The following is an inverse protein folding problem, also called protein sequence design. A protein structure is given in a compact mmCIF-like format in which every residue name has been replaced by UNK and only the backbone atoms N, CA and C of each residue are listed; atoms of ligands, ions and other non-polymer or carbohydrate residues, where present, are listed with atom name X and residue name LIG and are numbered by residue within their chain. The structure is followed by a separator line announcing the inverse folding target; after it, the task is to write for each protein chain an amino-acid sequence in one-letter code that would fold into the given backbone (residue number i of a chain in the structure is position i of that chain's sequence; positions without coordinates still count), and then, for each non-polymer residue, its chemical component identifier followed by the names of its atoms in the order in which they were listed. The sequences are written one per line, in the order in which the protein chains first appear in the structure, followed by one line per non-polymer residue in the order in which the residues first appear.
data_IF_575491314998
#
_entry.id   IF_575491314998
#
_cell.length_a   1.000
_cell.length_b   1.000
_cell.length_c   1.000
_cell.angle_alpha   90.00
_cell.angle_beta   90.00
_cell.angle_gamma   90.00
#
_symmetry.space_group_name_H-M   'P 1'
#
loop_
_entity.id
_entity.type
_entity.pdbx_description
1 polymer ?
#
# COMPACT_ATOMS: atom_id res chain seq x y z
N UNK A 1 21.83 -43.92 -10.24
CA UNK A 1 22.42 -42.82 -10.43
C UNK A 1 21.28 -42.04 -10.25
N UNK A 2 21.52 -40.77 -9.58
CA UNK A 2 20.27 -39.86 -9.61
C UNK A 2 20.75 -39.14 -10.37
N UNK A 3 20.20 -38.62 -11.34
CA UNK A 3 20.61 -37.62 -12.69
C UNK A 3 19.78 -36.72 -12.48
N UNK A 4 19.52 -35.56 -11.47
CA UNK A 4 19.37 -33.99 -11.56
C UNK A 4 18.10 -33.83 -11.73
N UNK A 5 17.33 -33.68 -10.64
CA UNK A 5 16.80 -32.30 -10.53
C UNK A 5 17.42 -31.38 -10.31
N UNK A 6 17.04 -30.94 -11.66
CA UNK A 6 17.55 -29.15 -12.06
C UNK A 6 16.52 -29.42 -13.75
N UNK A 7 15.53 -28.49 -13.49
CA UNK A 7 15.15 -27.50 -12.59
C UNK A 7 13.55 -27.34 -12.56
N UNK A 8 13.60 -27.42 -11.35
CA UNK A 8 12.65 -26.67 -10.82
C UNK A 8 12.51 -25.05 -10.54
N UNK A 9 11.78 -24.45 -11.35
CA UNK A 9 11.81 -22.91 -11.37
C UNK A 9 10.73 -22.85 -10.00
N UNK A 10 11.39 -22.97 -9.18
CA UNK A 10 10.28 -22.93 -7.81
C UNK A 10 9.74 -21.14 -7.16
N UNK A 11 9.26 -20.81 -8.01
CA UNK A 11 8.85 -18.90 -8.01
C UNK A 11 8.38 -18.48 -8.97
N UNK A 12 7.11 -17.91 -8.27
CA UNK A 12 5.86 -17.34 -8.49
C UNK A 12 6.79 -15.97 -9.35
N UNK A 13 6.66 -15.46 -10.63
CA UNK A 13 7.46 -14.66 -11.01
C UNK A 13 6.69 -13.34 -10.25
N UNK A 14 5.61 -13.31 -9.73
CA UNK A 14 5.06 -12.07 -8.71
C UNK A 14 5.82 -11.99 -7.30
N UNK A 15 5.97 -13.14 -6.89
CA UNK A 15 6.97 -13.09 -5.75
C UNK A 15 7.87 -13.09 -6.02
N UNK A 16 9.11 -13.23 -6.73
CA UNK A 16 10.39 -12.90 -7.58
C UNK A 16 10.41 -10.84 -7.37
N UNK A 17 9.43 -10.70 -8.50
CA UNK A 17 9.38 -9.24 -8.46
C UNK A 17 8.52 -8.48 -7.00
N UNK A 18 8.08 -9.09 -6.39
CA UNK A 18 7.49 -8.52 -4.77
C UNK A 18 8.81 -8.00 -4.16
N UNK A 19 9.52 -9.26 -4.06
CA UNK A 19 10.80 -9.38 -2.65
C UNK A 19 11.66 -8.46 -3.70
N UNK A 20 12.16 -8.31 -4.58
CA UNK A 20 12.90 -7.32 -5.51
C UNK A 20 12.55 -5.72 -5.11
N UNK A 21 11.18 -5.46 -4.95
CA UNK A 21 10.88 -4.13 -4.89
C UNK A 21 11.00 -4.30 -3.68
N UNK A 22 10.42 -5.01 -2.63
CA UNK A 22 10.96 -4.86 -0.97
C UNK A 22 12.05 -4.97 -0.41
N UNK A 23 13.04 -5.15 -1.33
CA UNK A 23 14.49 -5.27 -1.22
C UNK A 23 14.75 -3.61 -0.79
N UNK A 24 14.32 -3.27 -2.39
CA UNK A 24 15.29 -1.78 -2.55
C UNK A 24 14.48 -1.04 -3.54
N UNK A 25 14.54 0.34 -3.19
CA UNK A 25 13.58 1.38 -4.46
C UNK A 25 14.13 1.02 -6.01
N UNK A 26 13.12 1.52 -7.07
CA UNK A 26 14.09 1.74 -8.39
C UNK A 26 12.94 1.05 -9.38
N UNK A 27 13.02 1.60 -10.16
CA UNK A 27 12.02 1.19 -11.42
C UNK A 27 12.77 -0.35 -11.97
N UNK A 28 11.50 -0.85 -12.02
CA UNK A 28 11.53 -2.68 -12.51
C UNK A 28 10.47 -2.70 -13.58
N UNK A 29 11.14 -3.26 -14.84
CA UNK A 29 10.04 -3.61 -15.88
C UNK A 29 10.16 -5.12 -16.03
N UNK A 30 9.10 -5.83 -15.82
CA UNK A 30 9.39 -6.97 -16.62
C UNK A 30 7.24 -7.08 -17.65
N UNK A 31 7.98 -7.81 -18.80
CA UNK A 31 6.80 -8.11 -19.63
C UNK A 31 6.45 -9.35 -19.53
N UNK A 32 5.26 -10.52 -19.15
CA UNK A 32 5.02 -11.05 -19.42
C UNK A 32 4.20 -11.63 -20.79
N UNK A 33 4.43 -11.75 -21.68
CA UNK A 33 3.32 -11.92 -22.66
C UNK A 33 2.41 -13.00 -22.50
N UNK A 34 1.49 -13.34 -22.06
CA UNK A 34 0.24 -14.27 -22.55
C UNK A 34 -0.33 -14.30 -24.03
N UNK A 35 -0.44 -15.15 -25.02
CA UNK A 35 -0.88 -15.45 -25.82
C UNK A 35 -2.12 -16.19 -25.87
N UNK A 36 -3.89 -16.00 -25.95
CA UNK A 36 -4.69 -16.77 -25.79
C UNK A 36 -4.56 -17.66 -27.12
N UNK A 37 -4.93 -18.71 -27.10
CA UNK A 37 -4.61 -19.60 -28.02
C UNK A 37 -6.13 -20.16 -27.93
N UNK A 38 -6.76 -20.67 -29.92
CA UNK A 38 -7.86 -21.64 -29.66
C UNK A 38 -8.27 -22.53 -28.90
N UNK A 39 -9.14 -22.60 -27.76
CA UNK A 39 -9.73 -23.61 -26.63
C UNK A 39 -9.53 -22.82 -25.21
N UNK A 40 -9.55 -21.09 -25.46
CA UNK A 40 -9.64 -20.96 -23.92
C UNK A 40 -8.10 -21.29 -23.15
N UNK A 41 -7.23 -21.74 -23.66
CA UNK A 41 -5.93 -21.87 -23.10
C UNK A 41 -4.92 -20.78 -23.06
N UNK A 42 -4.63 -20.19 -22.04
CA UNK A 42 -3.71 -18.74 -21.88
C UNK A 42 -2.18 -19.87 -22.12
N UNK A 43 -1.47 -19.37 -23.32
CA UNK A 43 -0.02 -19.81 -22.97
C UNK A 43 0.87 -18.35 -22.95
N UNK A 44 1.59 -18.44 -21.14
CA UNK A 44 2.69 -17.56 -20.92
C UNK A 44 3.99 -17.74 -21.21
N UNK A 45 4.63 -16.87 -21.94
CA UNK A 45 5.94 -16.58 -22.24
C UNK A 45 6.88 -16.46 -20.44
N UNK A 46 7.95 -16.77 -19.85
CA UNK A 46 8.28 -16.66 -19.20
C UNK A 46 8.57 -15.36 -19.43
N UNK A 47 8.60 -14.45 -17.57
CA UNK A 47 8.63 -12.84 -18.17
C UNK A 47 10.43 -12.75 -18.32
N UNK A 48 10.03 -11.23 -18.85
CA UNK A 48 11.90 -11.12 -19.35
C UNK A 48 11.63 -9.53 -19.38
N UNK A 49 12.78 -9.08 -18.65
CA UNK A 49 13.23 -7.59 -18.71
C UNK A 49 12.98 -6.95 -20.01
N UNK A 50 12.03 -6.34 -20.01
CA UNK A 50 11.68 -5.17 -21.24
C UNK A 50 12.84 -4.28 -21.42
N UNK A 51 13.72 -3.71 -21.58
CA UNK A 51 14.64 -2.65 -22.16
C UNK A 51 13.41 -1.85 -23.27
N UNK A 52 12.31 -1.28 -22.27
CA UNK A 52 11.74 -0.13 -22.71
C UNK A 52 12.54 1.12 -22.78
N UNK A 53 12.73 2.26 -23.39
CA UNK A 53 13.57 3.04 -23.20
C UNK A 53 12.86 4.46 -22.21
N UNK A 54 12.52 3.43 -20.94
CA UNK A 54 12.18 5.01 -20.10
C UNK A 54 13.07 5.41 -19.73
N UNK A 55 12.38 6.98 -20.18
CA UNK A 55 14.03 7.86 -19.19
C UNK A 55 13.89 7.94 -17.70
N UNK A 56 13.95 6.92 -17.42
CA UNK A 56 14.20 7.08 -15.45
C UNK A 56 15.88 7.15 -15.12
N UNK A 57 15.27 8.59 -13.65
CA UNK A 57 16.57 8.41 -12.84
C UNK A 57 16.74 7.56 -11.96
N UNK A 58 16.00 6.40 -11.38
CA UNK A 58 15.67 5.76 -10.47
C UNK A 58 16.06 4.16 -10.72
N UNK A 59 16.62 4.14 -12.00
CA UNK A 59 16.50 2.32 -12.58
C UNK A 59 16.93 1.61 -11.29
N UNK A 60 16.67 0.29 -11.17
CA UNK A 60 16.61 -0.53 -10.36
C UNK A 60 17.71 -0.95 -10.98
N UNK A 61 18.46 -1.26 -9.64
CA UNK A 61 20.02 -2.41 -9.79
C UNK A 61 20.36 -3.10 -8.50
N UNK A 62 20.55 -4.36 -8.56
CA UNK A 62 21.15 -5.25 -7.98
C UNK A 62 22.19 -5.77 -7.86
N UNK A 63 23.62 -4.84 -7.35
CA UNK A 63 24.55 -5.18 -7.71
C UNK A 63 25.05 -6.68 -7.01
N UNK A 64 26.42 -7.22 -7.40
CA UNK A 64 26.50 -8.64 -7.56
C UNK A 64 27.02 -9.17 -5.83
N UNK A 65 27.33 -8.08 -4.99
CA UNK A 65 27.67 -8.27 -3.82
C UNK A 65 26.35 -8.15 -2.47
N UNK A 66 24.99 -7.66 -3.62
CA UNK A 66 23.80 -7.63 -2.87
C UNK A 66 23.60 -8.65 -2.86
N UNK A 67 23.48 -9.64 -3.97
CA UNK A 67 23.21 -11.19 -3.94
C UNK A 67 23.26 -11.96 -2.51
N UNK A 68 24.10 -11.82 -1.82
CA UNK A 68 24.00 -12.78 -0.78
C UNK A 68 23.00 -12.19 0.49
N UNK A 69 22.91 -10.37 0.11
CA UNK A 69 21.94 -9.95 1.13
C UNK A 69 20.74 -10.31 0.53
N UNK A 70 20.22 -9.99 -0.64
CA UNK A 70 19.30 -10.34 -1.31
C UNK A 70 18.12 -11.57 -0.57
N UNK A 71 19.26 -12.93 -0.64
CA UNK A 71 18.84 -14.23 -1.05
C UNK A 71 18.65 -14.05 0.33
N UNK A 72 19.72 -13.90 1.76
CA UNK A 72 18.77 -13.69 3.67
C UNK A 72 17.88 -12.49 3.37
N UNK A 73 17.54 -11.90 3.06
CA UNK A 73 16.19 -11.12 3.15
C UNK A 73 15.24 -12.01 2.31
N UNK A 74 15.08 -12.37 1.41
CA UNK A 74 14.15 -13.19 0.32
C UNK A 74 13.58 -14.18 1.37
N UNK A 75 14.65 -15.14 1.90
CA UNK A 75 14.27 -15.90 3.03
C UNK A 75 13.42 -16.02 4.06
N UNK A 76 13.81 -14.69 5.01
CA UNK A 76 13.21 -14.09 5.74
C UNK A 76 11.60 -13.45 5.28
N UNK A 77 11.74 -12.97 4.86
CA UNK A 77 10.29 -12.51 4.41
C UNK A 77 9.54 -13.66 4.12
N UNK A 78 9.94 -14.46 3.10
CA UNK A 78 9.04 -15.73 2.79
C UNK A 78 8.53 -16.59 4.16
N UNK A 79 9.21 -16.70 5.02
CA UNK A 79 9.21 -17.15 5.94
C UNK A 79 8.19 -16.41 7.07
N UNK A 80 7.50 -15.14 6.65
CA UNK A 80 7.10 -14.70 7.61
C UNK A 80 5.22 -15.41 7.86
N UNK A 81 5.09 -15.48 8.80
CA UNK A 81 3.46 -15.87 9.03
C UNK A 81 2.47 -15.55 8.22
N UNK A 82 2.80 -14.23 8.21
CA UNK A 82 2.14 -12.81 7.33
C UNK A 82 1.82 -13.22 6.09
N UNK A 83 2.90 -14.09 4.88
CA UNK A 83 2.91 -13.89 3.86
C UNK A 83 1.80 -14.56 2.95
N UNK A 84 1.13 -15.40 3.44
CA UNK A 84 -0.19 -16.23 2.89
C UNK A 84 -1.64 -15.15 3.09
N UNK A 85 -1.72 -14.34 4.25
CA UNK A 85 -2.31 -13.36 5.30
C UNK A 85 -3.45 -12.79 4.09
N UNK A 86 -4.64 -12.96 3.92
CA UNK A 86 -5.63 -12.40 3.18
C UNK A 86 -5.31 -10.86 2.91
N UNK A 87 -4.86 -10.29 3.86
CA UNK A 87 -4.77 -8.56 3.85
C UNK A 87 -3.21 -8.40 3.51
N UNK A 88 -2.34 -8.90 3.42
CA UNK A 88 -0.84 -9.58 2.69
C UNK A 88 -1.33 -9.71 0.73
N UNK A 89 -1.94 -10.13 0.69
CA UNK A 89 -2.66 -11.14 -0.30
C UNK A 89 -3.17 -9.47 -1.10
N UNK A 90 -3.89 -8.57 -0.89
CA UNK A 90 -4.48 -7.62 -1.60
C UNK A 90 -3.41 -6.51 -1.15
N UNK A 91 -2.44 -6.69 -0.36
CA UNK A 91 -1.24 -5.59 -0.26
C UNK A 91 -0.44 -5.53 -1.47
N UNK A 92 0.14 -6.65 -1.46
CA UNK A 92 0.77 -7.40 -2.67
C UNK A 92 0.77 -7.01 -4.23
N UNK A 93 -0.83 -7.37 -4.11
CA UNK A 93 -0.96 -7.36 -5.45
C UNK A 93 -1.37 -5.46 -5.72
N UNK A 94 -1.81 -4.65 -4.80
CA UNK A 94 -2.00 -3.30 -4.76
C UNK A 94 -0.50 -2.57 -4.89
N UNK A 95 0.67 -3.27 -4.48
CA UNK A 95 1.77 -2.87 -4.47
C UNK A 95 2.43 -2.88 -5.67
N UNK A 96 2.49 -4.07 -5.96
CA UNK A 96 3.21 -4.89 -7.70
C UNK A 96 2.44 -3.65 -8.39
N UNK A 97 0.57 -3.77 -8.55
CA UNK A 97 0.14 -2.85 -9.35
C UNK A 97 0.83 -1.62 -10.14
N UNK A 98 0.85 -0.67 -8.48
CA UNK A 98 1.27 1.02 -8.01
C UNK A 98 2.78 1.05 -8.84
N UNK A 99 3.30 -0.36 -8.56
CA UNK A 99 4.90 -0.01 -9.14
C UNK A 99 4.88 -0.30 -10.28
N UNK A 100 4.49 -0.86 -11.09
CA UNK A 100 3.75 -1.12 -12.49
C UNK A 100 3.24 -0.02 -13.42
N UNK A 101 2.88 1.09 -12.76
CA UNK A 101 2.03 1.84 -13.47
C UNK A 101 3.31 3.34 -13.53
N UNK A 102 3.31 4.26 -14.80
CA UNK A 102 4.31 4.92 -15.00
C UNK A 102 4.00 6.56 -14.12
N UNK A 103 4.95 6.81 -13.35
CA UNK A 103 4.77 8.13 -12.87
C UNK A 103 5.68 9.28 -13.38
N UNK A 104 4.40 10.25 -13.57
CA UNK A 104 5.28 11.53 -14.22
C UNK A 104 3.73 12.57 -13.93
N UNK A 105 4.29 13.41 -12.71
CA UNK A 105 2.97 14.51 -12.54
C UNK A 105 3.14 15.70 -13.44
N UNK A 106 3.88 15.84 -14.19
CA UNK A 106 3.75 16.61 -15.41
C UNK A 106 2.37 16.59 -16.65
N UNK A 107 2.49 14.91 -17.14
CA UNK A 107 1.32 14.22 -17.88
C UNK A 107 0.13 13.88 -16.85
N UNK A 108 -0.31 14.17 -15.74
CA UNK A 108 -0.59 13.44 -15.20
C UNK A 108 -0.86 12.24 -14.63
N UNK A 109 -0.14 11.08 -14.77
CA UNK A 109 0.37 10.28 -14.84
C UNK A 109 0.66 9.60 -13.46
N UNK A 110 -0.21 9.65 -12.32
CA UNK A 110 0.33 9.70 -11.16
C UNK A 110 -0.46 8.50 -10.31
N UNK A 111 -1.49 7.42 -11.03
CA UNK A 111 -2.39 6.03 -10.54
C UNK A 111 -1.63 5.76 -9.44
N UNK A 112 -0.41 5.29 -9.20
CA UNK A 112 0.24 4.45 -8.49
C UNK A 112 0.08 5.26 -7.01
N UNK A 113 -0.42 6.30 -6.49
CA UNK A 113 -0.04 7.03 -5.71
C UNK A 113 -1.81 6.30 -4.89
N UNK A 114 -2.63 5.89 -5.52
CA UNK A 114 -3.69 5.28 -5.52
C UNK A 114 -3.73 4.11 -4.89
N UNK A 115 -2.76 3.30 -5.17
CA UNK A 115 -2.69 1.94 -5.17
C UNK A 115 -1.41 1.07 -3.98
N UNK A 116 -0.70 2.23 -3.66
CA UNK A 116 0.20 2.76 -2.72
C UNK A 116 -0.69 3.40 -1.14
N UNK A 117 -1.59 4.11 -1.57
CA UNK A 117 -2.53 4.36 -0.48
C UNK A 117 -3.02 3.27 -0.43
N UNK A 118 -3.88 2.51 -1.31
CA UNK A 118 -4.71 1.66 -1.05
C UNK A 118 -3.89 0.20 -0.25
N UNK A 119 -2.43 0.07 -0.80
CA UNK A 119 -1.47 -0.97 0.12
C UNK A 119 -1.55 -0.37 2.33
N UNK A 120 -1.10 0.82 2.14
CA UNK A 120 -1.14 1.45 3.68
C UNK A 120 -2.56 1.28 3.90
N UNK A 121 -3.85 0.81 3.50
CA UNK A 121 -5.07 1.37 4.09
C UNK A 121 -5.22 -0.39 4.55
N UNK A 122 -4.87 -0.87 3.64
CA UNK A 122 -5.27 -2.86 3.32
C UNK A 122 -4.37 -3.12 4.81
N UNK A 123 -3.47 -2.38 5.14
CA UNK A 123 -2.37 -3.15 5.99
C UNK A 123 -2.39 -2.46 7.64
N UNK A 124 -3.36 -0.91 7.46
CA UNK A 124 -3.26 -0.27 8.92
C UNK A 124 -4.72 0.09 9.09
N UNK A 125 -5.82 -0.19 7.75
CA UNK A 125 -7.12 0.47 7.95
C UNK A 125 -8.08 -0.51 7.83
N UNK A 126 -8.20 -1.59 8.58
CA UNK A 126 -9.10 -2.75 8.76
C UNK A 126 -11.00 -1.86 8.75
N UNK A 127 -11.01 -0.75 9.14
CA UNK A 127 -12.19 0.09 9.29
C UNK A 127 -12.78 0.84 8.20
N UNK A 128 -13.74 1.75 8.60
CA UNK A 128 -14.57 2.59 7.49
C UNK A 128 -14.19 3.78 8.21
N UNK A 129 -13.67 3.96 9.46
CA UNK A 129 -13.77 5.30 9.58
C UNK A 129 -12.51 5.85 9.98
N UNK A 130 -12.70 7.29 9.86
CA UNK A 130 -10.88 8.25 10.66
C UNK A 130 -9.66 7.49 9.82
N UNK A 131 -10.40 7.22 8.30
CA UNK A 131 -9.72 5.73 7.79
C UNK A 131 -8.11 6.82 7.76
N UNK A 132 -7.64 8.50 7.47
CA UNK A 132 -6.33 9.37 6.55
C UNK A 132 -5.42 9.23 8.04
N UNK A 133 -6.58 9.68 9.40
CA UNK A 133 -5.74 9.56 10.81
C UNK A 133 -5.17 8.02 11.25
N UNK A 134 -6.16 7.16 11.21
CA UNK A 134 -5.71 5.68 11.87
C UNK A 134 -4.61 5.27 10.99
N UNK A 135 -4.25 5.77 9.39
CA UNK A 135 -3.09 4.98 8.87
C UNK A 135 -2.01 6.13 9.05
N UNK A 136 -1.92 7.45 9.27
CA UNK A 136 -0.79 7.89 10.11
C UNK A 136 -0.31 8.05 10.99
N UNK A 137 -1.35 7.74 12.14
CA UNK A 137 -1.16 7.42 13.47
C UNK A 137 -0.25 5.88 13.88
N UNK A 138 -0.85 5.12 13.42
CA UNK A 138 -0.81 3.52 13.17
C UNK A 138 0.79 3.38 12.31
N UNK A 139 1.17 4.30 11.35
CA UNK A 139 2.25 4.23 10.14
C UNK A 139 3.50 4.65 10.94
N UNK A 140 3.49 5.91 11.81
CA UNK A 140 4.29 6.40 12.68
C UNK A 140 4.17 5.41 14.32
N UNK A 141 4.01 5.37 14.69
CA UNK A 141 3.91 4.01 15.48
C UNK A 141 5.03 3.03 15.16
N UNK A 142 4.35 2.28 13.99
CA UNK A 142 4.89 1.07 13.52
C UNK A 142 6.32 1.41 12.71
N UNK A 143 6.71 2.45 12.02
CA UNK A 143 7.84 2.97 11.86
C UNK A 143 9.24 3.65 12.45
N UNK A 144 8.25 3.79 13.74
CA UNK A 144 9.12 5.16 14.63
C UNK A 144 10.87 4.20 14.89
N UNK A 145 11.19 3.42 14.35
CA UNK A 145 12.66 2.90 14.73
C UNK A 145 13.48 3.03 13.56
N UNK A 146 12.63 3.67 12.54
CA UNK A 146 13.35 3.44 11.41
C UNK A 146 13.14 4.78 10.37
N UNK A 147 12.07 5.89 10.74
CA UNK A 147 12.31 7.22 10.25
C UNK A 147 11.57 8.19 11.15
N UNK A 148 11.80 9.39 11.08
CA UNK A 148 11.18 10.39 11.43
C UNK A 148 9.87 10.57 11.39
N UNK A 149 9.09 10.42 12.68
CA UNK A 149 7.38 10.40 12.41
C UNK A 149 6.95 11.43 11.99
N UNK A 150 7.69 12.65 12.31
CA UNK A 150 7.05 14.00 11.82
C UNK A 150 6.66 13.87 10.52
N UNK A 151 8.44 13.40 9.86
CA UNK A 151 8.17 13.28 8.27
C UNK A 151 7.26 12.85 7.35
N UNK A 152 7.03 10.93 8.15
CA UNK A 152 6.23 10.22 7.95
C UNK A 152 4.95 10.43 8.00
N UNK A 153 4.30 11.52 8.72
CA UNK A 153 2.75 11.60 8.98
C UNK A 153 2.57 12.72 7.91
N UNK A 154 3.45 13.83 8.10
CA UNK A 154 3.22 14.50 7.04
C UNK A 154 3.26 14.40 5.91
N UNK A 155 4.04 13.06 5.11
CA UNK A 155 4.02 12.38 3.99
C UNK A 155 3.13 11.63 3.50
N UNK A 156 2.26 10.62 4.50
CA UNK A 156 1.16 9.43 4.40
C UNK A 156 0.22 11.23 4.15
N UNK A 157 -0.46 12.37 4.53
CA UNK A 157 -1.38 13.20 5.17
C UNK A 157 -1.36 13.49 3.68
N UNK A 158 -0.16 14.26 2.87
CA UNK A 158 -0.50 14.54 1.76
C UNK A 158 -0.49 13.96 0.34
N UNK A 159 0.03 12.27 0.67
CA UNK A 159 -0.15 11.51 -0.69
C UNK A 159 -1.25 10.97 -0.45
N UNK A 160 -2.38 10.76 1.15
CA UNK A 160 -3.95 10.52 1.24
C UNK A 160 -4.51 11.68 0.71
N UNK A 161 -4.40 13.08 0.70
CA UNK A 161 -5.12 14.23 -0.12
C UNK A 161 -4.88 14.57 -1.57
N UNK A 162 -3.75 13.65 -1.78
CA UNK A 162 -3.73 13.49 -3.69
C UNK A 162 -4.42 12.16 -3.92
N UNK A 163 -4.47 11.60 -3.10
CA UNK A 163 -4.96 10.46 -3.76
C UNK A 163 -6.93 10.25 -3.68
N UNK A 164 -6.94 11.16 -2.63
CA UNK A 164 -8.40 11.71 -2.48
C UNK A 164 -9.08 12.51 -4.01
N UNK A 165 -8.06 13.71 -3.87
CA UNK A 165 -8.32 14.41 -5.06
C UNK A 165 -8.66 13.52 -6.24
N UNK A 166 -7.12 12.66 -6.93
CA UNK A 166 -7.50 12.02 -7.43
C UNK A 166 -8.80 10.88 -7.48
N UNK A 167 -9.37 9.96 -6.82
CA UNK A 167 -10.07 9.22 -7.01
C UNK A 167 -11.48 9.99 -7.04
N UNK A 168 -11.45 10.97 -6.49
CA UNK A 168 -13.01 12.21 -6.90
C UNK A 168 -12.64 13.20 -8.27
N UNK A 169 -12.07 13.08 -9.29
CA UNK A 169 -11.24 13.71 -10.37
C UNK A 169 -11.22 14.92 -10.11
N UNK A 170 -10.37 15.12 -9.14
CA UNK A 170 -10.16 16.58 -9.01
C UNK A 170 -9.02 17.12 -9.66
N UNK A 171 -8.91 18.57 -9.16
CA UNK A 171 -7.43 18.95 -10.64
C UNK A 171 -6.07 18.93 -9.05
N UNK A 172 -5.30 18.23 -9.63
CA UNK A 172 -3.56 17.59 -9.18
C UNK A 172 -2.48 18.58 -9.38
N UNK A 173 -3.07 19.69 -9.79
CA UNK A 173 -1.99 20.69 -10.26
C UNK A 173 -1.36 21.31 -9.07
N UNK A 174 -2.26 21.93 -7.29
CA UNK A 174 -1.73 22.01 -6.33
C UNK A 174 -0.35 21.37 -5.62
N UNK A 175 -0.63 19.86 -6.45
CA UNK A 175 0.75 18.97 -5.68
C UNK A 175 1.85 19.00 -6.17
N UNK A 176 1.71 19.37 -7.90
CA UNK A 176 2.67 19.09 -8.83
C UNK A 176 4.18 19.30 -8.28
N UNK A 177 4.41 20.80 -7.66
CA UNK A 177 5.35 21.63 -7.26
C UNK A 177 5.82 21.06 -5.79
N UNK A 178 4.82 20.22 -5.32
CA UNK A 178 5.38 19.92 -3.95
C UNK A 178 5.72 18.42 -3.55
N UNK A 179 4.70 18.17 -3.34
CA UNK A 179 4.38 16.86 -2.71
C UNK A 179 5.19 15.29 -3.84
N UNK A 180 4.36 15.35 -4.89
CA UNK A 180 4.85 14.51 -6.14
C UNK A 180 6.23 14.26 -5.85
N UNK A 181 6.95 15.37 -5.86
CA UNK A 181 8.29 14.96 -5.94
C UNK A 181 8.95 14.10 -5.40
N UNK A 182 8.54 14.08 -3.84
CA UNK A 182 8.61 13.19 -2.80
C UNK A 182 7.92 11.81 -3.51
N UNK A 183 7.89 11.81 -4.33
CA UNK A 183 7.65 9.96 -4.66
C UNK A 183 8.30 8.69 -4.36
N UNK A 184 9.52 9.07 -4.11
CA UNK A 184 10.34 7.97 -3.81
C UNK A 184 10.52 7.69 -2.59
N UNK A 185 10.51 8.96 -1.71
CA UNK A 185 10.37 8.74 0.03
C UNK A 185 8.78 7.88 0.62
N UNK A 186 7.75 8.51 -0.57
CA UNK A 186 6.45 7.74 -0.50
C UNK A 186 6.76 6.29 -0.34
N UNK A 187 7.33 5.97 -1.67
CA UNK A 187 7.84 4.27 -1.83
C UNK A 187 8.36 3.86 -1.16
N UNK A 188 9.39 4.37 -0.90
CA UNK A 188 10.27 4.04 0.78
C UNK A 188 9.25 3.73 1.84
N UNK A 189 8.39 4.51 1.91
CA UNK A 189 7.92 4.54 3.70
C UNK A 189 6.84 3.33 3.10
N UNK A 190 5.75 3.67 2.36
CA UNK A 190 4.89 2.30 1.82
C UNK A 190 6.14 0.50 1.74
N UNK A 191 7.51 0.79 1.32
CA UNK A 191 7.77 -0.48 1.82
C UNK A 191 8.30 -1.12 3.05
N UNK A 192 8.40 0.16 3.54
CA UNK A 192 9.07 -0.31 4.98
C UNK A 192 7.53 -0.65 6.19
N UNK A 193 6.55 0.28 5.73
CA UNK A 193 5.32 -0.83 6.32
C UNK A 193 4.95 -1.72 6.07
N UNK A 194 5.35 -2.11 4.07
CA UNK A 194 4.86 -3.51 3.98
C UNK A 194 5.88 -4.86 5.03
N UNK A 195 7.05 -4.34 4.87
CA UNK A 195 8.12 -5.11 5.70
C UNK A 195 8.19 -5.31 7.10
N UNK A 196 7.81 -4.18 7.54
CA UNK A 196 7.35 -4.27 9.60
C UNK A 196 5.98 -4.41 9.83
N UNK A 197 5.35 -4.62 8.66
CA UNK A 197 4.15 -5.63 9.05
C UNK A 197 4.00 -7.01 9.00
N UNK A 198 5.10 -7.52 7.97
CA UNK A 198 4.78 -8.62 7.87
C UNK A 198 5.42 -9.48 9.40
N UNK A 199 6.65 -8.53 9.36
CA UNK A 199 7.49 -9.12 10.59
C UNK A 199 6.57 -8.98 12.09
N UNK A 200 5.91 -8.39 12.20
CA UNK A 200 5.55 -7.48 13.93
C UNK A 200 3.71 -7.90 14.34
N UNK A 201 3.06 -7.78 12.68
CA UNK A 201 1.69 -8.49 13.15
C UNK A 201 1.57 -9.61 13.61
N UNK A 202 0.78 -9.92 14.08
CA UNK A 202 0.05 -11.40 14.62
C UNK A 202 -0.59 -12.24 13.87
N UNK A 203 0.05 -13.51 13.23
CA UNK A 203 -1.18 -14.11 12.43
C UNK A 203 -2.77 -14.57 12.45
N UNK A 204 -3.14 -14.73 11.33
CA UNK A 204 -4.69 -14.88 11.81
C UNK A 204 -4.90 -13.38 11.68
N UNK A 205 -6.26 -13.30 12.51
CA UNK A 205 -7.15 -12.52 13.23
C UNK A 205 -7.30 -11.26 14.09
N UNK A 206 -5.96 -11.46 14.51
CA UNK A 206 -5.77 -10.68 15.70
C UNK A 206 -5.23 -9.09 15.67
N UNK A 207 -4.77 -8.94 14.00
CA UNK A 207 -4.24 -7.49 13.69
C UNK A 207 -4.88 -6.80 14.06
N UNK A 208 -6.58 -6.64 14.11
CA UNK A 208 -7.08 -5.74 14.49
C UNK A 208 -6.74 -5.16 15.98
N UNK A 209 -6.79 -6.45 16.76
CA UNK A 209 -6.46 -5.70 18.28
C UNK A 209 -5.16 -5.38 18.68
N UNK A 210 -3.95 -5.19 17.92
CA UNK A 210 -3.01 -5.19 17.39
C UNK A 210 -2.69 -3.40 16.83
N UNK A 211 -3.17 -3.90 15.67
CA UNK A 211 -3.73 -2.00 15.51
C UNK A 211 -4.11 -1.40 16.42
N UNK A 212 -5.24 -1.35 17.50
CA UNK A 212 -5.85 -0.69 18.02
C UNK A 212 -4.52 -0.14 19.23
N UNK A 213 -3.59 -1.21 19.39
CA UNK A 213 -2.52 -1.20 20.57
C UNK A 213 -1.40 -0.27 20.06
N UNK A 214 -1.45 0.24 18.21
CA UNK A 214 -0.68 1.06 17.56
C UNK A 214 -1.32 2.44 17.94
N UNK A 215 -2.47 2.33 17.48
CA UNK A 215 -3.23 3.89 17.85
C UNK A 215 -4.88 3.48 17.77
N UNK A 216 -5.68 3.86 18.25
CA UNK A 216 -7.34 3.98 18.12
C UNK A 216 -7.58 5.56 17.95
N UNK A 217 -9.34 5.63 17.86
CA UNK A 217 -9.73 7.10 17.90
C UNK A 217 -10.67 6.76 19.16
N UNK A 218 -10.37 7.69 20.24
CA UNK A 218 -11.00 7.76 21.54
C UNK A 218 -12.27 8.42 21.68
N UNK A 219 -13.16 7.68 22.12
CA UNK A 219 -14.73 8.07 21.92
C UNK A 219 -15.28 9.53 21.98
N UNK A 220 -14.34 11.12 22.85
CA UNK A 220 -14.56 11.72 22.35
C UNK A 220 -14.54 12.30 21.20
N UNK A 221 -13.04 11.96 20.07
CA UNK A 221 -13.39 12.23 19.11
C UNK A 221 -14.78 11.84 18.33
N UNK A 222 -14.69 10.20 18.64
CA UNK A 222 -15.69 9.77 17.77
C UNK A 222 -17.16 10.98 17.82
N UNK A 223 -18.04 10.89 19.40
CA UNK A 223 -18.48 12.12 19.44
C UNK A 223 -18.90 13.37 18.82
N UNK A 224 -17.24 13.93 19.07
CA UNK A 224 -16.97 15.20 18.11
C UNK A 224 -17.67 15.55 16.38
N UNK A 225 -16.93 14.20 15.99
CA UNK A 225 -17.84 13.86 14.98
C UNK A 225 -19.12 13.53 14.35
N UNK A 226 -19.48 12.67 15.51
CA UNK A 226 -21.56 12.43 15.12
C UNK A 226 -22.18 14.12 15.12
N UNK A 227 -21.35 14.50 16.27
CA UNK A 227 -22.00 15.76 16.84
C UNK A 227 -22.03 16.80 15.11
N UNK A 228 -20.96 17.00 14.62
CA UNK A 228 -20.90 17.91 13.51
C UNK A 228 -21.28 17.05 12.64
N UNK A 229 -21.16 16.03 12.49
CA UNK A 229 -22.02 15.49 10.88
C UNK A 229 -24.24 15.41 11.29
N UNK A 230 -24.00 15.51 12.46
CA UNK A 230 -25.65 15.68 12.89
C UNK A 230 -25.64 17.44 12.58
N UNK A 231 -25.08 18.30 12.90
CA UNK A 231 -25.02 19.61 12.54
C UNK A 231 -24.79 19.94 11.39
N UNK A 232 -24.66 19.48 10.49
CA UNK A 232 -24.38 19.33 9.12
C UNK A 232 -25.90 19.37 7.99
N UNK A 233 -26.40 18.37 8.69
CA UNK A 233 -27.71 18.70 8.23
C UNK A 233 -28.16 19.37 7.58
N UNK A 234 -28.66 20.03 6.77
CA UNK A 234 -29.21 21.27 6.09
C UNK A 234 -30.90 20.72 6.35
N UNK A 235 -31.45 20.06 5.77
CA UNK A 235 -32.78 19.46 5.84
C UNK A 235 -33.56 19.25 7.23
N UNK A 236 -34.45 20.34 7.77
CA UNK A 236 -35.00 20.04 9.12
C UNK A 236 -35.54 19.03 9.44
N UNK A 237 -36.30 18.37 8.42
CA UNK A 237 -36.94 17.42 8.56
C UNK A 237 -35.97 16.30 8.89
N UNK A 238 -34.97 15.97 8.31
CA UNK A 238 -34.09 14.87 8.47
C UNK A 238 -33.27 15.12 9.48
N UNK A 239 -33.19 16.13 10.40
CA UNK A 239 -32.64 16.54 10.77
C UNK A 239 -33.16 16.02 12.52
N UNK A 240 -34.65 16.36 12.60
CA UNK A 240 -35.71 16.53 13.50
C UNK A 240 -35.85 14.83 13.40
N UNK A 241 -36.08 14.41 12.47
CA UNK A 241 -35.68 12.26 12.23
C UNK A 241 -34.98 11.58 13.54
N UNK A 242 -33.79 12.56 12.74
CA UNK A 242 -32.32 12.09 13.60
C UNK A 242 -32.45 12.16 14.96
N UNK A 243 -32.75 13.22 15.36
CA UNK A 243 -32.98 13.42 16.88
C UNK A 243 -34.01 12.34 17.66
N UNK A 244 -35.23 12.67 16.79
CA UNK A 244 -36.37 11.56 17.82
C UNK A 244 -35.79 10.01 17.82
N UNK A 245 -34.93 9.98 16.50
CA UNK A 245 -34.35 8.34 17.04
C UNK A 245 -32.86 8.23 17.74
N UNK A 246 -32.36 9.41 18.04
CA UNK A 246 -31.41 9.23 19.00
C UNK A 246 -32.09 9.27 20.75
N UNK A 247 -32.92 10.12 20.68
CA UNK A 247 -33.70 10.14 21.97
C UNK A 247 -34.50 9.03 22.40
N UNK A 248 -35.35 8.29 21.36
CA UNK A 248 -36.23 7.36 21.44
C UNK A 248 -34.77 5.81 22.01
N UNK A 249 -33.14 6.12 21.66
CA UNK A 249 -32.17 5.16 21.80
C UNK A 249 -32.00 5.75 23.43
N UNK A 250 -32.55 6.78 24.18
CA UNK A 250 -31.25 7.21 25.28
C UNK A 250 -32.50 7.05 26.55
N UNK A 251 -33.61 6.57 26.35
CA UNK A 251 -34.78 6.36 26.41
C UNK A 251 -35.07 5.11 27.38
#
# INVERSE_FOLDING_TARGET
MNDDEQEKAPYDIEDTLLLMRLFKTGDLFFVNPCIEISDDQLLSQMPYPVMVYTHTTNKYKLESDECRVFNVFASEILSCSNWSSSWFKTARRFFLYGGGKEYNPRHDSIDRVVDYITVAETILVPEKDFVGRRLRERAAVLLKKHDDISDVRNLLKHFYAVRSTVVHGGDISPFKDGILKRNLDFENVIRKLILEALRVFPAGDDRKNFLKQLFDICDKTRGEKVFNDFCAIKNENEKNRCYEKITKKLS
#
